data_IF_947391641058
#
_entry.id   IF_947391641058
#
_cell.length_a   1.000
_cell.length_b   1.000
_cell.length_c   1.000
_cell.angle_alpha   90.00
_cell.angle_beta   90.00
_cell.angle_gamma   90.00
#
_symmetry.space_group_name_H-M   'P 1'
#
loop_
_entity.id
_entity.type
_entity.pdbx_description
1 polymer ?
#
# COMPACT_ATOMS: atom_id res chain seq x y z
N UNK A 1 11.67 -15.01 -9.83
CA UNK A 1 12.61 -15.36 -8.18
C UNK A 1 13.92 -15.69 -8.34
N UNK A 2 14.20 -16.18 -9.49
CA UNK A 2 15.91 -16.09 -9.31
C UNK A 2 16.22 -14.63 -9.51
N UNK A 3 16.28 -13.94 -10.16
CA UNK A 3 16.32 -12.33 -10.24
C UNK A 3 16.27 -12.20 -8.94
N UNK A 4 15.23 -11.75 -8.41
CA UNK A 4 15.22 -11.33 -6.54
C UNK A 4 16.56 -11.81 -5.85
N UNK A 5 16.72 -13.18 -5.86
CA UNK A 5 17.29 -13.94 -4.98
C UNK A 5 18.59 -13.62 -5.70
N UNK A 6 19.19 -13.32 -6.74
CA UNK A 6 20.54 -13.10 -6.75
C UNK A 6 20.62 -11.23 -6.34
N UNK A 7 19.95 -10.41 -6.75
CA UNK A 7 19.68 -9.19 -6.58
C UNK A 7 20.13 -8.96 -4.95
N UNK A 8 19.22 -10.21 -4.38
CA UNK A 8 19.00 -9.85 -2.56
C UNK A 8 21.01 -10.21 -2.46
N UNK A 9 21.24 -11.67 -2.77
CA UNK A 9 22.47 -11.95 -2.08
C UNK A 9 23.57 -10.70 -2.62
N UNK A 10 23.16 -9.94 -3.67
CA UNK A 10 24.53 -8.92 -4.10
C UNK A 10 24.52 -8.31 -3.18
N UNK A 11 23.58 -7.53 -2.17
CA UNK A 11 23.28 -6.78 -1.47
C UNK A 11 23.35 -6.83 0.06
N UNK A 12 23.76 -7.85 0.47
CA UNK A 12 23.79 -8.33 1.37
C UNK A 12 25.37 -8.54 1.21
N UNK A 13 26.06 -8.95 0.07
CA UNK A 13 27.71 -9.50 0.41
C UNK A 13 28.38 -8.14 0.36
N UNK A 14 27.20 -7.11 0.15
CA UNK A 14 27.59 -5.64 0.29
C UNK A 14 27.47 -4.89 1.57
N UNK A 15 27.10 -5.36 2.56
CA UNK A 15 26.47 -4.95 3.45
C UNK A 15 24.84 -4.08 3.67
N UNK A 16 24.01 -4.36 2.53
CA UNK A 16 22.85 -3.69 1.93
C UNK A 16 21.42 -4.48 2.70
N UNK A 17 20.55 -3.69 2.62
CA UNK A 17 19.13 -4.40 2.78
C UNK A 17 18.78 -4.14 1.30
N UNK A 18 17.59 -5.15 0.80
CA UNK A 18 16.83 -4.40 -0.13
C UNK A 18 15.42 -3.40 -0.16
N UNK A 19 15.00 -3.08 -0.92
CA UNK A 19 13.51 -2.80 -0.72
C UNK A 19 12.52 -2.79 -2.03
N UNK A 20 11.28 -3.24 -2.22
CA UNK A 20 10.78 -2.71 -3.31
C UNK A 20 9.30 -2.93 -2.80
N UNK A 21 8.82 -2.76 -4.09
CA UNK A 21 7.41 -3.02 -3.90
C UNK A 21 6.44 -4.60 -3.96
N UNK A 22 5.61 -4.35 -3.62
CA UNK A 22 4.96 -5.96 -3.16
C UNK A 22 5.59 -6.74 -3.68
N UNK A 23 5.61 -6.29 -4.98
CA UNK A 23 5.73 -8.13 -5.83
C UNK A 23 7.32 -8.61 -5.66
N UNK A 24 8.16 -8.10 -4.95
CA UNK A 24 9.30 -8.16 -4.89
C UNK A 24 8.93 -9.85 -3.42
N UNK A 25 7.79 -9.49 -3.02
CA UNK A 25 7.69 -11.13 -2.10
C UNK A 25 6.35 -11.51 -2.54
N UNK A 26 6.39 -11.77 -4.07
CA UNK A 26 5.24 -12.91 -4.21
C UNK A 26 5.32 -13.65 -5.05
N UNK A 27 5.15 -14.61 -5.15
CA UNK A 27 4.65 -15.99 -6.16
C UNK A 27 6.82 -16.87 -5.89
N UNK A 28 7.01 -16.40 -4.69
CA UNK A 28 8.12 -17.59 -4.21
C UNK A 28 8.14 -18.95 -3.63
N UNK A 29 9.27 -19.70 -3.89
CA UNK A 29 8.95 -20.60 -3.33
C UNK A 29 9.27 -20.84 -1.88
N UNK A 30 9.30 -21.38 -0.90
CA UNK A 30 9.17 -20.90 0.65
C UNK A 30 10.94 -21.39 1.21
N UNK A 31 11.69 -21.48 0.38
CA UNK A 31 13.05 -21.75 0.26
C UNK A 31 13.23 -19.77 -0.16
N UNK A 32 13.32 -19.56 -1.05
CA UNK A 32 13.24 -18.17 -1.17
C UNK A 32 12.68 -16.78 -0.23
N UNK A 33 11.36 -17.80 0.00
CA UNK A 33 10.78 -16.41 1.15
C UNK A 33 11.61 -16.40 2.02
N UNK A 34 12.65 -17.53 2.53
CA UNK A 34 13.27 -17.47 3.87
C UNK A 34 14.00 -16.86 3.72
N UNK A 35 15.19 -16.94 2.31
CA UNK A 35 16.40 -15.91 2.15
C UNK A 35 16.06 -14.38 2.26
N UNK A 36 14.92 -14.02 1.46
CA UNK A 36 13.77 -12.81 0.76
C UNK A 36 13.67 -11.86 2.76
N UNK A 37 12.64 -12.60 3.16
CA UNK A 37 12.49 -12.06 4.53
C UNK A 37 13.48 -11.36 5.57
N UNK A 38 14.51 -11.96 5.23
CA UNK A 38 15.51 -12.02 6.57
C UNK A 38 16.31 -11.19 5.63
N UNK A 39 16.02 -10.42 4.62
CA UNK A 39 17.20 -9.64 3.91
C UNK A 39 16.90 -8.87 3.40
N UNK A 40 15.19 -8.33 3.74
CA UNK A 40 14.37 -7.19 3.43
C UNK A 40 14.22 -6.32 4.16
N UNK A 41 14.72 -4.59 4.03
CA UNK A 41 14.47 -3.54 4.15
C UNK A 41 13.11 -3.06 4.75
N UNK A 42 12.23 -3.60 3.50
CA UNK A 42 10.41 -2.98 3.35
C UNK A 42 10.28 -3.38 2.18
N UNK A 43 9.05 -3.69 2.26
CA UNK A 43 7.90 -3.89 1.29
C UNK A 43 6.73 -3.67 1.35
N UNK A 44 6.57 -2.63 0.35
CA UNK A 44 6.22 -1.60 0.12
C UNK A 44 4.51 -1.95 -0.41
N UNK A 45 3.53 -2.48 0.43
CA UNK A 45 2.50 -2.59 -0.09
C UNK A 45 1.26 -2.03 -0.42
N UNK A 46 1.12 -1.89 -1.72
CA UNK A 46 0.29 -0.73 -2.42
C UNK A 46 -1.29 -1.14 -2.81
N UNK A 47 -1.33 -3.07 -3.38
CA UNK A 47 -2.83 -2.86 -4.10
C UNK A 47 -3.66 -3.30 -3.05
N UNK A 48 -4.29 -2.49 -2.64
CA UNK A 48 -5.40 -2.72 -1.80
C UNK A 48 -6.88 -2.27 -2.10
N UNK A 49 -7.08 -2.45 -3.37
CA UNK A 49 -7.95 -2.47 -4.66
C UNK A 49 -8.35 -4.09 -3.75
N UNK A 50 -10.09 -3.96 -3.25
CA UNK A 50 -10.84 -4.90 -2.95
C UNK A 50 -10.56 -6.25 -3.95
N UNK A 51 -10.18 -7.15 -3.45
CA UNK A 51 -9.96 -8.41 -4.45
C UNK A 51 -8.91 -8.74 -4.49
N UNK A 52 -7.66 -7.67 -4.41
CA UNK A 52 -6.28 -7.56 -4.12
C UNK A 52 -5.78 -7.07 -2.83
N UNK A 53 -6.20 -6.86 -1.48
CA UNK A 53 -5.62 -6.46 -0.42
C UNK A 53 -5.51 -7.41 0.41
N UNK A 54 -5.61 -8.74 0.25
CA UNK A 54 -5.03 -9.72 1.33
C UNK A 54 -3.74 -10.11 1.13
N UNK A 55 -3.49 -9.34 0.17
CA UNK A 55 -1.75 -9.65 -0.37
C UNK A 55 -0.81 -9.01 0.99
N UNK A 56 -1.45 -7.72 1.42
CA UNK A 56 -0.49 -7.14 2.48
C UNK A 56 -0.59 -7.74 3.88
N UNK A 57 -1.55 -8.31 4.30
CA UNK A 57 -1.55 -8.90 5.68
C UNK A 57 -0.93 -10.80 5.39
N UNK A 58 -0.86 -11.52 4.24
CA UNK A 58 -0.15 -12.21 3.68
C UNK A 58 1.27 -12.34 3.76
N UNK A 59 2.07 -11.07 3.31
CA UNK A 59 3.15 -10.36 3.05
C UNK A 59 3.59 -10.23 4.62
N UNK A 60 2.81 -9.36 5.50
CA UNK A 60 3.10 -9.56 7.27
C UNK A 60 3.30 -10.55 7.65
N UNK A 61 2.02 -11.64 7.81
CA UNK A 61 1.93 -13.09 8.25
C UNK A 61 3.70 -13.23 7.73
N UNK A 62 3.82 -13.11 6.72
CA UNK A 62 4.81 -14.16 5.84
C UNK A 62 6.16 -13.96 6.51
N UNK A 63 6.47 -12.82 7.45
CA UNK A 63 7.56 -11.84 8.24
C UNK A 63 8.38 -11.04 7.47
N UNK A 64 8.06 -10.63 6.22
CA UNK A 64 8.14 -9.27 5.23
C UNK A 64 7.94 -8.05 6.37
N UNK A 65 8.90 -7.33 6.12
CA UNK A 65 8.53 -5.76 6.87
C UNK A 65 8.29 -5.13 5.68
N UNK A 66 6.62 -4.79 6.52
CA UNK A 66 5.77 -4.00 5.35
C UNK A 66 5.28 -2.76 5.64
N UNK A 67 5.84 -1.84 4.52
CA UNK A 67 5.27 -0.23 4.39
C UNK A 67 3.84 -0.36 3.81
N UNK A 68 2.78 0.48 4.22
CA UNK A 68 1.58 0.55 3.87
C UNK A 68 1.67 1.74 3.47
N UNK A 69 1.17 1.57 1.71
CA UNK A 69 1.25 1.74 0.42
C UNK A 69 -0.17 2.29 0.14
N UNK A 70 -1.12 2.08 0.88
CA UNK A 70 -2.42 1.90 0.24
C UNK A 70 -3.31 2.82 -0.82
N UNK A 71 -3.19 2.26 -1.79
CA UNK A 71 -3.88 3.14 -3.27
C UNK A 71 -4.77 3.88 -2.60
N UNK A 72 -5.70 3.02 -2.39
CA UNK A 72 -7.44 3.92 -1.76
C UNK A 72 -7.29 4.81 -1.32
N UNK A 73 -6.51 4.90 -0.27
CA UNK A 73 -6.08 6.05 0.98
C UNK A 73 -4.82 7.03 0.92
N UNK A 74 -3.43 6.84 0.69
CA UNK A 74 -2.35 7.43 0.44
C UNK A 74 -1.86 7.43 -0.80
N UNK A 75 -2.21 7.33 -1.90
CA UNK A 75 -1.81 7.81 -3.29
C UNK A 75 -2.53 9.01 -3.38
N UNK A 76 -1.87 10.15 -3.11
CA UNK A 76 -2.21 11.18 -3.02
C UNK A 76 -2.28 12.04 -4.69
N UNK A 77 -2.00 11.47 -5.66
CA UNK A 77 -2.07 11.63 -7.03
C UNK A 77 -3.31 11.17 -7.94
N UNK A 78 -4.15 10.36 -6.87
CA UNK A 78 -5.58 10.31 -7.04
C UNK A 78 -6.47 11.35 -7.00
N UNK A 79 -7.28 11.41 -7.84
CA UNK A 79 -8.68 12.42 -7.86
C UNK A 79 -9.39 12.31 -6.80
N UNK A 80 -9.78 13.55 -6.31
CA UNK A 80 -10.55 14.45 -5.25
C UNK A 80 -12.01 13.09 -6.09
N UNK A 81 -12.26 13.41 -6.77
CA UNK A 81 -13.95 12.97 -7.43
C UNK A 81 -14.12 12.72 -8.65
N UNK A 82 -14.91 12.35 -9.34
CA UNK A 82 -15.10 11.70 -10.96
C UNK A 82 -15.76 12.97 -11.61
N UNK A 83 -15.60 14.07 -10.98
CA UNK A 83 -16.02 15.18 -12.52
C UNK A 83 -14.89 15.49 -13.41
N UNK A 84 -15.24 16.07 -14.62
CA UNK A 84 -14.09 15.34 -15.80
C UNK A 84 -13.18 16.58 -15.55
N UNK A 85 -13.62 17.84 -15.28
CA UNK A 85 -12.39 18.65 -14.99
C UNK A 85 -11.79 18.31 -13.91
N UNK A 86 -11.49 17.68 -12.95
CA UNK A 86 -10.83 17.37 -11.78
C UNK A 86 -9.56 16.55 -12.08
N UNK A 87 -8.33 16.91 -11.51
CA UNK A 87 -7.35 16.30 -11.14
C UNK A 87 -6.93 15.44 -11.04
N UNK A 88 -5.71 14.78 -11.36
CA UNK A 88 -5.37 13.53 -10.96
C UNK A 88 -5.61 12.01 -11.77
N UNK A 89 -5.31 10.87 -11.33
CA UNK A 89 -5.89 9.73 -11.74
C UNK A 89 -6.80 9.25 -11.02
N UNK A 90 -7.47 8.27 -11.54
CA UNK A 90 -8.87 7.81 -11.49
C UNK A 90 -8.96 6.16 -11.11
N UNK A 91 -8.00 5.48 -11.55
CA UNK A 91 -7.65 3.93 -11.46
C UNK A 91 -7.84 3.16 -10.44
N UNK A 92 -7.34 3.92 -9.05
CA UNK A 92 -7.63 3.22 -7.84
C UNK A 92 -8.22 3.98 -7.17
N UNK A 93 -9.42 4.34 -7.64
CA UNK A 93 -10.27 4.97 -6.93
C UNK A 93 -10.06 6.65 -6.52
N UNK A 94 -11.15 7.37 -5.82
CA UNK A 94 -10.83 8.60 -5.17
C UNK A 94 -10.60 8.85 -4.07
N UNK A 95 -9.22 9.87 -3.58
CA UNK A 95 -8.59 9.95 -2.29
C UNK A 95 -8.83 11.41 -2.17
N UNK A 96 -10.18 11.71 -1.75
CA UNK A 96 -10.07 13.28 -0.81
C UNK A 96 -9.37 13.36 1.01
N UNK A 97 -9.60 14.03 1.61
CA UNK A 97 -8.87 13.92 3.35
C UNK A 97 -9.31 13.02 3.74
N UNK A 98 -10.92 12.86 3.66
CA UNK A 98 -11.46 11.96 4.42
C UNK A 98 -11.44 10.40 4.48
N UNK A 99 -11.29 10.20 3.25
CA UNK A 99 -10.59 9.05 2.73
C UNK A 99 -9.10 8.52 3.30
N UNK A 100 -8.14 9.45 3.20
CA UNK A 100 -6.91 9.51 4.11
C UNK A 100 -6.84 9.22 4.88
N UNK A 101 -7.69 10.26 6.33
CA UNK A 101 -8.23 9.98 7.27
C UNK A 101 -8.77 8.58 8.09
N UNK A 102 -9.67 7.55 6.89
CA UNK A 102 -9.78 6.81 7.16
C UNK A 102 -9.15 5.60 7.18
N UNK A 103 -7.79 5.48 6.61
CA UNK A 103 -7.56 4.47 6.81
C UNK A 103 -6.91 3.90 8.49
N UNK A 104 -6.74 2.31 8.17
CA UNK A 104 -6.99 1.43 9.60
C UNK A 104 -5.52 0.20 9.62
N UNK A 105 -4.40 0.92 10.16
CA UNK A 105 -3.35 -0.15 9.80
C UNK A 105 -3.61 -1.34 9.68
N UNK A 106 -4.22 -1.61 11.09
CA UNK A 106 -4.74 -3.31 11.70
C UNK A 106 -5.67 -3.53 11.19
N UNK A 107 -6.23 -2.80 10.02
CA UNK A 107 -7.89 -2.94 9.61
C UNK A 107 -7.97 -2.58 8.43
N UNK A 108 -7.13 -3.00 7.07
CA UNK A 108 -7.49 -2.55 6.21
C UNK A 108 -8.29 -2.95 5.39
N UNK A 109 -9.10 -3.94 5.70
CA UNK A 109 -10.74 -4.08 4.60
C UNK A 109 -11.67 -2.69 5.00
N UNK A 110 -11.63 -2.53 6.34
CA UNK A 110 -12.21 -1.03 6.66
C UNK A 110 -11.97 0.13 6.42
N UNK A 111 -10.96 0.11 5.61
CA UNK A 111 -10.23 1.67 5.39
C UNK A 111 -11.05 1.98 4.41
N UNK A 112 -11.48 1.49 3.61
CA UNK A 112 -12.17 2.40 2.67
C UNK A 112 -13.72 2.04 2.77
N UNK A 113 -14.47 3.47 2.13
CA UNK A 113 -15.87 3.21 2.21
C UNK A 113 -16.69 3.05 1.36
N UNK A 114 -15.98 3.33 0.03
CA UNK A 114 -17.08 3.07 -1.31
C UNK A 114 -15.45 1.92 -2.22
N UNK A 115 -16.28 1.24 -3.09
CA UNK A 115 -14.86 0.30 -3.93
C UNK A 115 -14.63 1.38 -5.17
N UNK A 116 -13.65 0.69 -6.17
CA UNK A 116 -13.52 1.56 -7.61
C UNK A 116 -14.39 2.14 -8.25
N UNK A 117 -15.35 1.73 -8.04
CA UNK A 117 -17.10 2.11 -8.79
C UNK A 117 -17.45 2.94 -7.84
N UNK A 118 -17.25 3.45 -7.09
CA UNK A 118 -18.01 4.36 -5.99
C UNK A 118 -19.15 3.00 -5.12
N UNK A 119 -19.04 2.67 -5.15
CA UNK A 119 -20.35 1.57 -4.28
C UNK A 119 -19.90 1.63 -2.78
N UNK A 120 -21.22 1.52 -2.32
CA UNK A 120 -20.89 1.03 -0.54
C UNK A 120 -20.12 -0.15 -0.26
N UNK A 121 -18.90 -0.10 0.37
CA UNK A 121 -18.73 -1.21 0.92
C UNK A 121 -18.85 -1.46 2.13
N UNK A 122 -19.84 -2.53 2.22
CA UNK A 122 -20.27 -3.07 3.75
C UNK A 122 -19.16 -3.48 5.03
N UNK A 123 -18.92 -2.73 5.80
CA UNK A 123 -18.01 -2.42 6.67
C UNK A 123 -17.85 -3.94 7.62
N UNK A 124 -19.32 -4.34 8.00
CA UNK A 124 -19.84 -5.39 9.29
C UNK A 124 -19.14 -6.59 8.50
N UNK A 125 -18.71 -7.05 7.01
CA UNK A 125 -18.33 -7.98 6.47
C UNK A 125 -17.37 -7.86 5.69
N UNK A 126 -16.48 -6.48 5.56
CA UNK A 126 -15.19 -6.10 5.44
C UNK A 126 -14.16 -7.25 5.39
N UNK A 127 -13.89 -7.51 6.43
CA UNK A 127 -13.18 -9.01 7.00
C UNK A 127 -13.11 -10.49 7.01
N UNK A 128 -14.52 -10.00 6.47
CA UNK A 128 -15.12 -12.03 6.68
C UNK A 128 -14.61 -13.00 5.14
N UNK A 129 -13.89 -13.85 5.49
CA UNK A 129 -13.46 -15.18 4.58
C UNK A 129 -12.22 -14.17 3.90
N UNK A 130 -11.25 -13.17 4.52
CA UNK A 130 -10.07 -12.73 4.01
C UNK A 130 -9.49 -12.97 5.32
N UNK A 131 -7.65 -12.89 5.20
CA UNK A 131 -6.86 -13.22 5.55
C UNK A 131 -6.47 -12.25 7.05
N UNK A 132 -6.81 -12.71 7.87
CA UNK A 132 -6.90 -11.98 9.22
C UNK A 132 -5.12 -12.03 9.63
N UNK A 133 -4.65 -10.21 9.70
CA UNK A 133 -3.49 -10.29 10.35
C UNK A 133 -3.17 -10.53 11.17
N UNK A 134 -2.19 -11.56 11.58
CA UNK A 134 -1.84 -12.43 12.74
C UNK A 134 -1.00 -11.30 13.91
N UNK A 135 -0.84 -11.52 15.35
CA UNK A 135 0.14 -10.84 16.02
C UNK A 135 1.57 -11.14 16.19
N UNK A 136 1.49 -11.71 15.13
CA UNK A 136 3.18 -11.94 14.84
C UNK A 136 3.06 -10.80 13.21
N UNK A 137 2.25 -11.18 12.61
CA UNK A 137 2.16 -10.00 11.54
C UNK A 137 1.91 -8.69 11.79
N UNK A 138 1.37 -8.12 13.07
CA UNK A 138 1.35 -6.82 13.29
C UNK A 138 2.54 -6.59 13.79
N UNK A 139 3.56 -6.90 14.13
CA UNK A 139 4.88 -6.80 14.42
C UNK A 139 6.09 -6.30 12.92
N UNK A 140 5.39 -6.90 12.25
CA UNK A 140 6.23 -6.43 10.71
C UNK A 140 5.68 -5.29 10.13
N UNK A 141 4.29 -4.32 10.48
CA UNK A 141 3.47 -3.57 10.22
C UNK A 141 4.75 -2.33 10.29
N UNK A 142 5.77 -2.02 9.53
CA UNK A 142 6.48 -1.15 9.66
C UNK A 142 6.30 0.58 9.93
N UNK A 143 5.19 0.90 9.00
CA UNK A 143 4.55 2.07 8.86
C UNK A 143 3.59 2.52 7.79
N UNK A 144 3.30 3.80 7.70
CA UNK A 144 2.40 3.89 6.13
C UNK A 144 3.11 5.32 5.11
N UNK A 145 3.06 5.20 4.11
CA UNK A 145 3.42 5.97 3.66
C UNK A 145 3.02 6.10 2.34
N UNK A 146 2.58 8.09 1.85
CA UNK A 146 1.79 8.39 0.69
C UNK A 146 3.28 8.44 -0.51
N UNK A 147 2.29 8.51 -1.52
CA UNK A 147 2.58 8.13 -2.92
C UNK A 147 2.31 9.76 -3.82
N UNK A 148 3.06 10.60 -3.89
CA UNK A 148 2.81 11.68 -4.98
C UNK A 148 3.11 10.89 -6.84
N UNK A 149 2.68 10.68 -7.70
CA UNK A 149 3.38 10.61 -8.84
C UNK A 149 3.00 11.46 -10.07
N UNK A 150 3.63 11.78 -11.17
CA UNK A 150 3.60 13.06 -11.24
C UNK A 150 3.23 12.92 -12.87
N UNK A 151 2.44 11.48 -13.12
CA UNK A 151 1.98 12.39 -14.53
C UNK A 151 0.71 12.65 -15.02
N UNK A 152 0.02 13.83 -13.96
CA UNK A 152 -0.77 14.24 -14.52
C UNK A 152 -0.35 16.30 -13.83
N UNK A 153 1.04 16.14 -13.29
CA UNK A 153 1.30 17.14 -12.40
C UNK A 153 1.95 18.19 -13.66
N UNK A 154 1.79 19.63 -13.89
CA UNK A 154 2.67 20.40 -14.72
C UNK A 154 2.90 21.98 -13.93
N UNK A 155 2.67 21.83 -12.45
CA UNK A 155 2.94 22.79 -11.88
C UNK A 155 3.22 22.62 -10.32
N UNK A 156 3.96 23.79 -9.54
CA UNK A 156 4.09 23.55 -8.07
C UNK A 156 2.22 23.47 -7.48
N UNK A 157 1.51 24.31 -7.70
CA UNK A 157 0.44 24.62 -7.45
C UNK A 157 -0.69 23.02 -7.86
N UNK A 158 -0.10 22.59 -9.29
CA UNK A 158 -0.70 21.10 -8.91
C UNK A 158 -0.39 20.17 -7.70
N UNK A 159 0.96 20.11 -7.68
CA UNK A 159 1.45 19.63 -6.32
C UNK A 159 0.59 20.16 -4.91
N UNK A 160 0.69 21.21 -4.91
CA UNK A 160 -0.39 21.35 -3.69
C UNK A 160 -1.62 21.37 -3.60
N UNK A 161 -2.07 21.28 -4.79
CA UNK A 161 -4.06 20.93 -5.24
C UNK A 161 -4.08 19.49 -4.21
N UNK A 162 -3.09 18.53 -5.47
CA UNK A 162 -3.16 17.11 -5.14
C UNK A 162 -2.85 16.74 -3.78
N UNK A 163 -2.04 17.42 -2.82
CA UNK A 163 -1.23 16.55 -1.69
C UNK A 163 -2.47 17.42 -0.58
N UNK A 164 -2.57 18.75 -0.76
CA UNK A 164 -3.47 19.00 0.55
C UNK A 164 -4.83 19.51 -0.01
N UNK A 165 -5.91 18.76 1.02
CA UNK A 165 -5.48 18.43 2.66
C UNK A 165 -4.72 16.90 2.93
N UNK A 166 -5.22 16.17 1.42
CA UNK A 166 -4.94 14.90 1.92
C UNK A 166 -3.42 14.10 2.76
N UNK A 167 -2.78 15.00 2.72
CA UNK A 167 -1.25 14.69 3.38
C UNK A 167 -2.21 14.42 5.00
N UNK A 168 -2.45 15.16 5.72
CA UNK A 168 -2.73 15.13 6.94
C UNK A 168 -3.77 14.09 7.33
N UNK A 169 -3.87 13.30 6.43
CA UNK A 169 -4.66 12.29 6.94
C UNK A 169 -3.02 10.86 6.90
N UNK A 170 -2.28 10.93 6.21
CA UNK A 170 -1.41 10.42 6.73
C UNK A 170 -0.96 10.82 7.75
N UNK A 171 -0.51 12.01 8.45
CA UNK A 171 0.42 12.62 9.27
C UNK A 171 -0.18 12.09 10.55
N UNK A 172 -1.53 12.02 10.29
CA UNK A 172 -2.09 11.80 11.53
C UNK A 172 -2.11 9.68 12.26
N UNK A 173 -1.62 9.25 11.01
CA UNK A 173 -1.55 7.85 11.11
C UNK A 173 -0.05 6.98 11.61
#
# INVERSE_FOLDING_TARGET
EHFITQMADIMQRNGLKFSGWQEVALGHTEEAHQQLRGQAAGVYCWNTVPGSDEVVYQTANNGYPVILCNVGNFYMDMAYNGHPDERGLDWGGYVDESVSFSMLPFSIYRSLRVDMAGNPIDLNNAEKGKTALTEIGKKHIMGVQGQLFAETIRSFDGVEYLLFPKILGLAER
#
